data_IF_441210156953
#
_entry.id   IF_441210156953
#
_cell.length_a   1.000
_cell.length_b   1.000
_cell.length_c   1.000
_cell.angle_alpha   90.00
_cell.angle_beta   90.00
_cell.angle_gamma   90.00
#
_symmetry.space_group_name_H-M   'P 1'
#
loop_
_entity.id
_entity.type
_entity.pdbx_description
1 polymer ?
#
# COMPACT_ATOMS: atom_id res chain seq x y z
N UNK A 1 12.91 -14.95 -9.64
CA UNK A 1 13.96 -14.05 -8.75
C UNK A 1 12.87 -13.35 -7.98
N UNK A 2 11.95 -13.35 -7.07
CA UNK A 2 11.21 -12.40 -6.77
C UNK A 2 12.36 -11.38 -5.89
N UNK A 3 12.02 -9.84 -6.46
CA UNK A 3 12.64 -9.02 -6.12
C UNK A 3 12.64 -8.81 -4.34
N UNK A 4 13.99 -8.83 -3.55
CA UNK A 4 13.82 -9.25 -2.34
C UNK A 4 13.47 -7.39 -2.36
N UNK A 5 13.24 -6.21 -2.86
CA UNK A 5 12.82 -5.06 -3.12
C UNK A 5 11.54 -5.21 -2.53
N UNK A 6 11.10 -3.76 -1.45
CA UNK A 6 9.62 -3.91 -1.66
C UNK A 6 9.49 -2.23 -1.78
N UNK A 7 8.63 -1.61 -2.99
CA UNK A 7 8.31 -0.43 -3.27
C UNK A 7 7.13 0.34 -2.65
N UNK A 8 7.90 1.37 -1.50
CA UNK A 8 6.57 1.85 -0.85
C UNK A 8 6.14 3.26 -1.52
N UNK A 9 4.47 2.66 -1.49
CA UNK A 9 3.59 3.48 -2.41
C UNK A 9 2.98 4.41 -1.13
N UNK A 10 3.64 5.65 -0.91
CA UNK A 10 2.93 6.86 -0.10
C UNK A 10 1.36 7.15 -0.50
N UNK A 11 0.59 6.96 0.42
CA UNK A 11 -1.17 7.33 -0.38
C UNK A 11 -1.41 7.62 0.67
N UNK A 12 -2.20 8.86 -0.15
CA UNK A 12 -2.97 10.30 0.23
C UNK A 12 -4.43 10.06 0.05
N UNK A 13 -5.60 10.07 0.47
CA UNK A 13 -6.71 9.98 -0.06
C UNK A 13 -7.90 11.01 0.64
N UNK A 14 -9.12 11.69 -0.15
CA UNK A 14 -10.04 12.32 0.22
C UNK A 14 -10.95 11.11 0.93
N UNK A 15 -11.42 10.69 2.05
CA UNK A 15 -12.35 10.20 2.92
C UNK A 15 -13.52 10.83 3.27
N UNK A 16 -14.40 10.47 3.48
CA UNK A 16 -15.78 10.72 4.07
C UNK A 16 -15.97 11.63 5.26
N UNK A 17 -14.81 11.45 6.09
CA UNK A 17 -14.64 11.71 7.66
C UNK A 17 -13.28 13.04 7.54
N UNK A 18 -12.48 12.95 6.43
CA UNK A 18 -11.27 13.45 6.91
C UNK A 18 -10.12 12.84 5.45
N UNK A 19 -8.84 13.59 5.55
CA UNK A 19 -7.53 12.48 5.10
C UNK A 19 -7.37 10.81 5.54
N UNK A 20 -7.13 10.29 4.28
CA UNK A 20 -6.64 9.00 5.03
C UNK A 20 -5.24 9.03 4.30
N UNK A 21 -4.12 8.40 5.22
CA UNK A 21 -2.93 8.30 4.28
C UNK A 21 -2.76 7.44 5.38
N UNK A 22 -1.47 6.41 4.00
CA UNK A 22 -1.40 5.03 4.15
C UNK A 22 -0.34 4.99 3.18
N UNK A 23 0.79 3.37 3.79
CA UNK A 23 1.57 2.93 2.13
C UNK A 23 1.35 1.73 2.16
N UNK A 24 1.60 1.68 0.96
CA UNK A 24 1.31 0.49 0.21
C UNK A 24 2.64 -0.12 -0.13
N UNK A 25 3.15 -1.62 0.45
CA UNK A 25 4.01 -2.12 0.32
C UNK A 25 4.01 -3.16 -0.42
N UNK A 26 4.74 -3.17 -2.01
CA UNK A 26 4.04 -4.20 -3.41
C UNK A 26 5.78 -3.86 -3.60
N UNK A 27 5.72 -4.68 -5.27
CA UNK A 27 6.69 -4.78 -6.23
C UNK A 27 6.71 -3.83 -7.34
N UNK A 28 5.12 -3.81 -7.66
CA UNK A 28 4.47 -2.69 -8.80
C UNK A 28 3.78 -1.85 -8.67
N UNK A 29 3.19 -0.85 -9.25
CA UNK A 29 2.27 0.01 -9.57
C UNK A 29 1.27 -0.74 -9.51
N UNK A 30 0.83 -1.23 -10.79
CA UNK A 30 -0.83 -2.34 -10.82
C UNK A 30 -0.90 -2.83 -9.26
N UNK A 31 -0.28 -3.87 -8.57
CA UNK A 31 -0.38 -4.32 -7.43
C UNK A 31 -0.48 -3.27 -6.43
N UNK A 32 -0.17 -2.51 -6.25
CA UNK A 32 -0.12 -1.17 -5.45
C UNK A 32 -1.45 -0.52 -5.26
N UNK A 33 -2.02 -0.37 -6.42
CA UNK A 33 -3.40 0.59 -6.55
C UNK A 33 -4.37 -0.65 -6.46
N UNK A 34 -4.55 -2.01 -6.60
CA UNK A 34 -5.13 -2.56 -6.15
C UNK A 34 -5.14 -3.35 -4.96
N UNK A 35 -3.95 -3.11 -4.26
CA UNK A 35 -4.28 -2.85 -3.01
C UNK A 35 -4.78 -1.93 -2.16
N UNK A 36 -4.34 -0.77 -2.37
CA UNK A 36 -5.47 0.40 -1.95
C UNK A 36 -6.35 0.38 -2.45
N UNK A 37 -6.64 -0.14 -3.18
CA UNK A 37 -8.59 -0.34 -3.48
C UNK A 37 -9.15 -1.06 -2.74
N UNK A 38 -8.49 -2.32 -2.44
CA UNK A 38 -8.97 -3.14 -1.79
C UNK A 38 -9.16 -2.96 -0.17
N UNK A 39 -8.10 -2.14 0.28
CA UNK A 39 -7.95 -1.83 1.93
C UNK A 39 -8.94 -0.91 2.14
N UNK A 40 -9.20 0.74 0.81
CA UNK A 40 -10.05 1.72 0.88
C UNK A 40 -11.71 0.76 1.04
N UNK A 41 -12.15 -0.33 0.38
CA UNK A 41 -12.94 -0.89 0.35
C UNK A 41 -12.93 -1.27 1.80
N UNK A 42 -12.51 -2.26 2.24
CA UNK A 42 -12.18 -2.97 3.24
C UNK A 42 -12.63 -2.10 4.36
N UNK A 43 -12.13 -0.71 4.65
CA UNK A 43 -11.90 0.47 6.01
C UNK A 43 -13.51 1.32 5.73
N UNK A 44 -14.16 0.81 5.02
CA UNK A 44 -15.53 1.26 4.44
C UNK A 44 -15.75 2.88 3.65
N UNK A 45 -14.83 3.03 2.52
CA UNK A 45 -14.30 4.35 1.76
C UNK A 45 -14.19 3.53 0.13
N UNK A 46 -15.16 2.98 -0.16
CA UNK A 46 -15.22 2.26 -1.57
C UNK A 46 -15.07 3.48 -2.28
N UNK A 47 -15.57 4.44 -2.26
CA UNK A 47 -15.66 5.68 -3.24
C UNK A 47 -14.50 6.52 -3.22
N UNK A 48 -13.52 6.38 -2.12
CA UNK A 48 -12.58 7.16 -2.41
C UNK A 48 -11.49 7.03 -3.94
N UNK A 49 -11.77 8.16 -3.87
CA UNK A 49 -10.40 7.97 -5.63
C UNK A 49 -8.99 7.70 -4.87
N UNK A 50 -8.83 6.42 -6.11
CA UNK A 50 -7.53 5.68 -5.91
C UNK A 50 -6.92 5.87 -7.28
N UNK A 51 -5.68 6.97 -7.05
CA UNK A 51 -4.90 6.65 -9.13
C UNK A 51 -3.95 6.79 -8.46
N UNK A 52 -2.59 6.82 -9.33
CA UNK A 52 -0.93 6.91 -9.15
C UNK A 52 -0.89 8.72 -8.62
N UNK A 53 -1.43 9.50 -8.95
CA UNK A 53 -1.63 10.61 -8.36
C UNK A 53 -1.88 10.78 -6.34
N UNK A 54 -3.02 9.38 -6.24
CA UNK A 54 -2.95 9.44 -5.09
C UNK A 54 -2.15 8.15 -4.25
N UNK A 55 -1.49 7.65 -4.89
CA UNK A 55 -0.67 6.94 -4.57
C UNK A 55 0.75 6.93 -5.67
N UNK A 56 1.67 7.35 -4.97
CA UNK A 56 2.90 7.20 -5.40
C UNK A 56 3.65 6.80 -4.87
N UNK A 57 4.58 6.39 -6.24
CA UNK A 57 5.95 5.77 -5.29
C UNK A 57 6.92 6.66 -4.90
N UNK A 58 7.56 6.61 -3.59
CA UNK A 58 7.87 7.16 -2.71
C UNK A 58 9.86 6.49 -2.46
N UNK A 59 10.08 5.29 -2.00
CA UNK A 59 11.13 4.65 -2.25
C UNK A 59 11.39 3.34 -2.61
N UNK A 60 12.44 2.56 -2.56
CA UNK A 60 12.28 1.17 -2.08
C UNK A 60 13.56 0.61 -0.89
N UNK A 61 12.41 -0.32 -0.69
CA UNK A 61 13.08 -1.49 0.91
C UNK A 61 13.63 -2.79 0.58
N UNK A 62 14.39 -3.43 1.00
CA UNK A 62 14.49 -4.30 0.81
C UNK A 62 13.60 -5.59 2.08
N UNK A 63 12.99 -6.81 1.56
CA UNK A 63 12.11 -6.68 2.41
C UNK A 63 12.87 -7.52 3.75
N UNK A 64 13.83 -8.00 4.14
CA UNK A 64 14.03 -8.58 4.91
C UNK A 64 14.12 -7.19 6.57
N UNK A 65 13.83 -6.12 5.86
CA UNK A 65 13.78 -5.10 6.86
C UNK A 65 12.71 -4.99 7.76
N UNK A 66 11.59 -5.96 6.86
CA UNK A 66 10.23 -5.73 7.53
C UNK A 66 10.17 -7.07 8.60
N UNK A 67 8.70 -7.06 9.25
CA UNK A 67 8.77 -8.20 10.11
C UNK A 67 7.87 -9.25 9.68
N UNK A 68 8.65 -10.31 10.49
CA UNK A 68 7.80 -11.59 9.14
C UNK A 68 6.73 -11.98 9.32
N UNK A 69 5.77 -11.66 10.04
CA UNK A 69 4.18 -11.28 9.45
C UNK A 69 4.59 -10.56 8.13
N UNK A 70 4.77 -8.98 7.80
CA UNK A 70 4.80 -8.48 6.57
C UNK A 70 5.57 -9.40 5.66
N UNK A 71 6.62 -9.89 5.80
CA UNK A 71 7.19 -10.74 4.83
C UNK A 71 6.24 -11.88 4.44
N UNK A 72 5.44 -12.61 5.43
CA UNK A 72 4.49 -13.83 4.96
C UNK A 72 3.74 -12.78 3.65
N UNK A 73 3.16 -11.73 4.45
CA UNK A 73 1.95 -11.05 3.61
C UNK A 73 2.01 -10.68 2.43
N UNK A 74 3.72 -10.14 1.99
CA UNK A 74 3.99 -9.73 1.07
C UNK A 74 4.12 -10.89 -0.10
N UNK A 75 4.56 -12.37 0.53
CA UNK A 75 4.67 -13.07 -0.22
C UNK A 75 3.39 -14.00 -0.79
N UNK A 76 2.75 -14.29 0.14
CA UNK A 76 1.20 -14.21 0.10
C UNK A 76 0.11 -13.70 -0.66
N UNK A 77 0.20 -12.65 -0.52
CA UNK A 77 -0.53 -11.23 -1.09
C UNK A 77 -0.46 -10.26 -2.05
N UNK A 78 1.08 -10.45 -1.88
CA UNK A 78 1.86 -9.59 -3.30
C UNK A 78 1.97 -8.00 -2.99
N UNK A 79 1.86 -8.08 -1.25
CA UNK A 79 1.79 -6.51 -0.74
C UNK A 79 1.21 -7.06 0.89
N UNK A 80 1.62 -5.17 1.74
CA UNK A 80 0.64 -5.07 2.53
C UNK A 80 0.59 -3.73 2.73
N UNK A 81 -0.21 -3.28 3.98
CA UNK A 81 -0.50 -2.02 4.07
C UNK A 81 -0.59 -1.04 5.36
N UNK A 82 0.55 -0.10 5.48
CA UNK A 82 0.54 0.07 7.06
C UNK A 82 0.02 1.63 6.68
N UNK A 83 -0.56 1.63 7.79
CA UNK A 83 -1.52 2.96 8.49
C UNK A 83 -0.42 3.99 8.69
N UNK A 84 -0.39 5.21 8.34
CA UNK A 84 -0.19 6.19 8.92
C UNK A 84 -0.83 7.09 9.46
N UNK A 85 -0.08 7.95 10.23
CA UNK A 85 -0.95 9.39 10.67
C UNK A 85 -1.01 10.05 9.62
N UNK A 86 -2.47 10.69 9.34
CA UNK A 86 -2.91 11.56 8.43
C UNK A 86 -2.63 13.38 8.94
#
# INVERSE_FOLDING_TARGET
MSSDTIHVYDTWVHGKSGRIHFDVMTTDEATALKLAKEYLVGIGEPDATITTKECQFCHSEPLFMFSAEQQQQAKEKGGFIVRMPA
#
